data_IF_852611360158
#
_entry.id   IF_852611360158
#
_cell.length_a   1.000
_cell.length_b   1.000
_cell.length_c   1.000
_cell.angle_alpha   90.00
_cell.angle_beta   90.00
_cell.angle_gamma   90.00
#
_symmetry.space_group_name_H-M   'P 1'
#
loop_
_entity.id
_entity.type
_entity.pdbx_description
1 polymer ?
#
# COMPACT_ATOMS: atom_id res chain seq x y z
N UNK A 1 -29.28 2.60 11.70
CA UNK A 1 -28.97 2.08 10.44
C UNK A 1 -29.89 1.33 9.55
N UNK A 2 -30.01 1.36 8.20
CA UNK A 2 -30.76 0.84 7.37
C UNK A 2 -30.56 -0.88 7.75
N UNK A 3 -31.13 -1.39 7.22
CA UNK A 3 -31.71 -2.89 7.06
C UNK A 3 -31.93 -2.82 6.14
N UNK A 4 -30.98 -3.70 5.01
CA UNK A 4 -31.62 -4.26 3.58
C UNK A 4 -32.40 -5.05 3.59
N UNK A 5 -33.74 -4.86 3.08
CA UNK A 5 -35.08 -5.55 2.42
C UNK A 5 -35.14 -5.51 0.92
N UNK A 6 -36.23 -6.09 0.57
CA UNK A 6 -36.95 -5.90 -1.05
C UNK A 6 -36.81 -4.49 -1.76
N UNK A 7 -37.45 -3.73 -0.91
CA UNK A 7 -37.71 -2.51 -1.18
C UNK A 7 -37.24 -1.62 -1.09
N UNK A 8 -35.54 -1.90 -0.12
CA UNK A 8 -34.43 -1.33 -0.08
C UNK A 8 -33.62 -1.40 -1.44
N UNK A 9 -33.77 -2.92 -2.01
CA UNK A 9 -32.91 -3.15 -2.84
C UNK A 9 -33.51 -2.14 -4.42
N UNK A 10 -34.91 -2.39 -4.26
CA UNK A 10 -35.31 -1.75 -5.46
C UNK A 10 -34.85 -0.09 -5.26
N UNK A 11 -34.62 0.19 -4.21
CA UNK A 11 -34.39 2.28 -4.13
C UNK A 11 -32.76 1.94 -4.53
N UNK A 12 -31.84 0.72 -5.02
CA UNK A 12 -30.76 1.23 -5.45
C UNK A 12 -30.28 0.82 -6.41
N UNK A 13 -31.63 0.62 -7.41
CA UNK A 13 -31.88 1.27 -8.98
C UNK A 13 -31.48 2.21 -9.09
N UNK A 14 -30.70 2.28 -10.26
CA UNK A 14 -30.03 3.69 -10.92
C UNK A 14 -29.36 4.62 -10.56
N UNK A 15 -28.92 4.14 -8.99
CA UNK A 15 -27.60 4.46 -8.54
C UNK A 15 -26.30 3.85 -9.09
N UNK A 16 -25.35 4.51 -8.33
CA UNK A 16 -23.77 3.97 -8.38
C UNK A 16 -23.74 3.75 -6.58
N UNK A 17 -23.64 2.28 -7.10
CA UNK A 17 -24.13 1.18 -5.69
C UNK A 17 -22.03 0.69 -5.55
N UNK A 18 -21.64 1.37 -4.47
CA UNK A 18 -20.31 0.88 -3.83
C UNK A 18 -20.28 -0.40 -2.91
N UNK A 19 -19.90 -1.39 -3.38
CA UNK A 19 -19.91 -2.78 -2.64
C UNK A 19 -18.92 -2.74 -1.89
N UNK A 20 -18.91 -2.77 -0.58
CA UNK A 20 -17.80 -3.29 0.31
C UNK A 20 -17.87 -4.54 0.89
N UNK A 21 -17.14 -5.42 0.27
CA UNK A 21 -17.03 -6.99 0.25
C UNK A 21 -16.00 -7.29 1.58
N UNK A 22 -16.24 -8.04 2.85
CA UNK A 22 -15.30 -8.12 3.78
C UNK A 22 -15.59 -9.45 4.35
N UNK A 23 -14.45 -9.95 5.21
CA UNK A 23 -14.70 -11.33 6.02
C UNK A 23 -14.57 -11.11 7.42
N UNK A 24 -15.39 -9.50 7.78
CA UNK A 24 -15.72 -8.84 9.23
C UNK A 24 -14.17 -8.66 9.39
N UNK A 25 -12.90 -8.71 8.75
CA UNK A 25 -11.63 -8.02 9.00
C UNK A 25 -11.74 -6.28 8.66
N UNK A 26 -12.57 -5.73 8.63
CA UNK A 26 -12.24 -3.99 8.39
C UNK A 26 -12.23 -3.28 9.47
N UNK A 27 -10.48 -2.63 9.03
CA UNK A 27 -9.62 -1.85 9.95
C UNK A 27 -10.34 -0.80 10.29
N UNK A 28 -9.87 -0.21 11.42
CA UNK A 28 -10.86 1.13 11.84
C UNK A 28 -10.44 2.51 10.42
N UNK A 29 -8.76 2.21 10.24
CA UNK A 29 -8.45 2.72 8.81
C UNK A 29 -9.61 2.44 7.84
N UNK A 30 -9.94 1.16 7.24
CA UNK A 30 -10.77 1.42 6.06
C UNK A 30 -12.08 2.03 6.53
N UNK A 31 -12.87 1.75 7.77
CA UNK A 31 -13.93 2.03 8.02
C UNK A 31 -13.94 3.72 7.72
N UNK A 32 -12.58 4.56 8.43
CA UNK A 32 -12.60 5.53 8.50
C UNK A 32 -12.48 6.62 6.73
N UNK A 33 -12.14 5.78 6.20
CA UNK A 33 -11.66 6.66 5.02
C UNK A 33 -12.53 6.50 4.21
N UNK A 34 -14.13 4.99 4.18
CA UNK A 34 -15.20 5.19 3.44
C UNK A 34 -16.29 6.11 3.86
N UNK A 35 -15.91 6.19 5.51
CA UNK A 35 -16.84 7.39 6.31
C UNK A 35 -16.61 8.65 5.62
N UNK A 36 -15.18 8.72 5.13
CA UNK A 36 -14.61 10.40 4.30
C UNK A 36 -15.55 10.50 3.20
N UNK A 37 -15.39 9.01 2.44
CA UNK A 37 -16.32 8.94 0.97
C UNK A 37 -18.13 9.38 1.50
N UNK A 38 -18.23 8.81 2.32
CA UNK A 38 -19.68 8.21 2.44
C UNK A 38 -20.06 10.57 2.94
N UNK A 39 -19.69 10.59 3.56
CA UNK A 39 -19.73 12.23 4.00
C UNK A 39 -19.41 12.84 2.80
N UNK A 40 -19.01 12.52 1.62
CA UNK A 40 -18.21 13.78 1.10
C UNK A 40 -19.48 14.48 -0.13
N UNK A 41 -19.28 15.72 -0.02
CA UNK A 41 -20.47 16.33 -0.93
C UNK A 41 -20.83 15.71 -1.81
N UNK A 42 -20.29 15.27 -3.15
CA UNK A 42 -20.34 14.52 -4.24
C UNK A 42 -21.22 13.65 -3.93
N UNK A 43 -20.79 12.97 -3.20
CA UNK A 43 -21.48 11.23 -2.50
C UNK A 43 -22.90 11.79 -2.18
N UNK A 44 -23.29 12.62 -1.44
CA UNK A 44 -24.33 12.66 -0.61
C UNK A 44 -25.35 13.44 -1.66
N UNK A 45 -24.79 14.49 -2.86
CA UNK A 45 -25.73 15.67 -4.09
C UNK A 45 -26.35 14.25 -4.77
N UNK A 46 -28.01 14.51 -4.73
CA UNK A 46 -28.89 13.93 -5.57
C UNK A 46 -29.16 12.86 -5.01
N UNK A 47 -28.84 11.71 -3.91
CA UNK A 47 -28.91 10.75 -3.82
C UNK A 47 -28.28 9.63 -5.12
N UNK A 48 -27.29 9.86 -5.89
CA UNK A 48 -26.51 8.99 -6.73
C UNK A 48 -25.56 8.25 -6.55
N UNK A 49 -25.35 7.75 -5.30
CA UNK A 49 -24.43 6.86 -4.23
C UNK A 49 -24.97 6.28 -3.15
N UNK A 50 -24.64 5.39 -3.56
CA UNK A 50 -24.97 4.24 -1.80
C UNK A 50 -24.06 3.46 -1.72
N UNK A 51 -24.06 2.87 -0.57
CA UNK A 51 -22.77 2.05 0.23
C UNK A 51 -23.44 0.53 0.22
N UNK A 52 -23.22 -0.54 0.33
CA UNK A 52 -23.79 -1.97 0.90
C UNK A 52 -22.51 -2.22 1.41
N UNK A 53 -22.77 -2.94 2.46
CA UNK A 53 -21.69 -4.04 2.96
C UNK A 53 -22.08 -5.42 3.32
N UNK A 54 -21.09 -6.06 2.43
CA UNK A 54 -21.55 -7.09 1.92
C UNK A 54 -20.20 -8.35 2.95
N UNK A 55 -20.75 -8.57 4.04
CA UNK A 55 -19.59 -9.76 4.77
C UNK A 55 -19.91 -11.21 4.55
N UNK A 56 -18.71 -11.72 4.23
CA UNK A 56 -18.33 -12.71 3.35
C UNK A 56 -17.60 -13.99 4.65
N UNK A 57 -18.39 -14.34 4.95
CA UNK A 57 -17.87 -15.47 5.90
C UNK A 57 -17.65 -16.99 5.66
N UNK A 58 -16.80 -17.64 6.03
CA UNK A 58 -16.04 -19.35 5.29
C UNK A 58 -16.51 -20.19 6.12
N UNK A 59 -16.84 -19.50 7.50
CA UNK A 59 -17.07 -20.63 8.68
C UNK A 59 -17.86 -19.89 9.75
N UNK A 60 -18.84 -20.78 10.46
CA UNK A 60 -19.45 -19.92 11.38
C UNK A 60 -18.52 -20.11 12.82
N UNK A 61 -18.39 -18.92 13.48
CA UNK A 61 -17.85 -18.90 14.94
C UNK A 61 -18.31 -18.05 15.78
N UNK A 62 -18.10 -18.49 17.00
CA UNK A 62 -18.76 -18.14 18.38
C UNK A 62 -18.82 -16.73 18.32
N UNK A 63 -17.86 -16.27 18.07
CA UNK A 63 -17.91 -14.31 18.61
C UNK A 63 -18.05 -13.63 16.96
N UNK A 64 -18.76 -14.35 16.08
CA UNK A 64 -19.19 -13.46 14.69
C UNK A 64 -20.21 -12.73 15.07
N UNK A 65 -21.46 -13.01 15.69
CA UNK A 65 -22.60 -12.05 15.56
C UNK A 65 -22.26 -10.91 16.19
N UNK A 66 -20.89 -10.98 17.06
CA UNK A 66 -20.96 -9.65 18.13
C UNK A 66 -19.98 -8.80 17.39
N UNK A 67 -18.92 -9.80 16.61
CA UNK A 67 -17.90 -8.60 16.14
C UNK A 67 -18.75 -8.05 14.26
N UNK A 68 -19.33 -9.11 13.96
CA UNK A 68 -20.55 -8.56 12.56
C UNK A 68 -21.32 -7.02 13.64
N UNK A 69 -22.22 -7.25 14.79
CA UNK A 69 -23.14 -6.26 15.12
C UNK A 69 -21.94 -4.79 15.49
N UNK A 70 -20.67 -5.00 16.50
CA UNK A 70 -19.62 -4.27 16.19
C UNK A 70 -19.63 -3.28 15.14
N UNK A 71 -19.11 -3.90 14.10
CA UNK A 71 -18.69 -3.22 12.28
C UNK A 71 -19.89 -2.48 12.37
N UNK A 72 -20.87 -3.58 12.15
CA UNK A 72 -22.41 -2.43 11.41
C UNK A 72 -22.54 -1.50 12.54
N UNK A 73 -22.52 -1.27 13.75
CA UNK A 73 -22.51 -0.16 14.48
C UNK A 73 -22.09 1.19 13.82
N UNK A 74 -20.67 1.07 13.76
CA UNK A 74 -19.78 1.94 13.13
C UNK A 74 -20.17 2.40 11.93
N UNK A 75 -20.78 2.30 11.34
CA UNK A 75 -21.37 2.43 9.92
C UNK A 75 -23.01 2.97 9.58
N UNK A 76 -23.07 3.69 8.88
CA UNK A 76 -24.22 4.43 8.53
C UNK A 76 -25.10 4.28 7.01
N UNK A 77 -24.45 3.10 6.50
CA UNK A 77 -24.65 2.38 4.63
C UNK A 77 -25.60 1.25 5.26
N UNK A 78 -25.36 0.51 4.22
CA UNK A 78 -26.70 -0.67 4.17
C UNK A 78 -25.86 -1.84 4.42
N UNK A 79 -26.46 -3.03 5.06
CA UNK A 79 -25.67 -4.34 5.07
C UNK A 79 -26.80 -5.37 4.89
N UNK A 80 -26.81 -6.60 4.57
CA UNK A 80 -27.65 -7.70 5.20
C UNK A 80 -28.04 -7.51 6.46
N UNK A 81 -29.17 -8.38 6.80
CA UNK A 81 -29.59 -8.39 7.96
C UNK A 81 -28.37 -10.07 8.60
N UNK A 82 -28.08 -10.55 8.08
CA UNK A 82 -27.23 -11.79 8.99
C UNK A 82 -25.74 -11.85 7.52
N UNK A 83 -24.86 -12.65 7.57
CA UNK A 83 -23.94 -13.12 6.61
C UNK A 83 -24.69 -14.51 5.93
N UNK A 84 -25.10 -15.23 6.51
CA UNK A 84 -25.82 -16.37 6.57
C UNK A 84 -26.56 -16.52 5.65
N UNK A 85 -27.35 -15.32 4.95
CA UNK A 85 -28.41 -14.52 4.42
C UNK A 85 -28.25 -14.71 2.74
N UNK A 86 -26.46 -14.22 2.94
CA UNK A 86 -25.79 -14.04 1.42
C UNK A 86 -26.17 -15.31 0.59
N UNK A 87 -26.56 -15.24 -0.44
CA UNK A 87 -27.02 -16.24 -1.85
C UNK A 87 -25.43 -16.64 -1.95
N UNK A 88 -25.53 -17.88 -1.69
CA UNK A 88 -24.15 -18.74 -1.97
C UNK A 88 -23.66 -18.48 -3.29
N UNK A 89 -24.51 -18.78 -4.73
CA UNK A 89 -24.14 -18.20 -5.71
C UNK A 89 -23.45 -16.84 -5.93
N UNK A 90 -23.96 -15.90 -5.46
CA UNK A 90 -23.43 -14.61 -5.34
C UNK A 90 -22.02 -14.50 -4.59
N UNK A 91 -22.18 -15.33 -3.46
CA UNK A 91 -20.74 -15.61 -2.78
C UNK A 91 -19.69 -16.28 -3.64
N UNK A 92 -20.19 -16.98 -4.50
CA UNK A 92 -19.36 -17.75 -5.41
C UNK A 92 -18.94 -16.57 -6.44
N UNK A 93 -19.77 -16.03 -7.04
CA UNK A 93 -19.29 -14.88 -7.93
C UNK A 93 -17.90 -14.24 -7.36
N UNK A 94 -18.56 -13.51 -6.42
CA UNK A 94 -17.60 -12.70 -5.25
C UNK A 94 -16.35 -13.45 -5.31
N UNK A 95 -16.12 -14.36 -4.54
CA UNK A 95 -15.39 -15.24 -4.80
C UNK A 95 -14.68 -15.77 -5.92
N UNK A 96 -15.04 -15.99 -7.10
CA UNK A 96 -14.09 -16.24 -7.98
C UNK A 96 -13.78 -15.64 -9.46
N UNK A 97 -14.74 -14.54 -9.32
CA UNK A 97 -14.79 -13.48 -10.32
C UNK A 97 -13.86 -11.96 -9.60
N UNK A 98 -14.57 -11.96 -8.84
CA UNK A 98 -13.70 -10.89 -8.49
C UNK A 98 -12.39 -10.61 -7.16
N UNK A 99 -12.38 -12.40 -7.25
CA UNK A 99 -11.16 -12.99 -6.39
C UNK A 99 -10.94 -12.09 -5.24
N UNK A 100 -11.62 -12.37 -4.36
CA UNK A 100 -11.97 -11.91 -3.08
C UNK A 100 -11.32 -13.25 -2.32
N UNK A 101 -10.31 -13.35 -1.43
CA UNK A 101 -9.26 -14.06 -0.08
C UNK A 101 -9.37 -13.61 0.62
N UNK A 102 -10.21 -13.23 1.26
CA UNK A 102 -10.27 -12.75 2.82
C UNK A 102 -9.50 -11.11 3.14
N UNK A 103 -9.34 -10.58 1.79
CA UNK A 103 -8.90 -8.96 1.70
C UNK A 103 -10.18 -8.15 1.46
N UNK A 104 -10.64 -7.38 2.01
CA UNK A 104 -11.37 -6.39 2.09
C UNK A 104 -11.50 -5.39 0.80
N UNK A 105 -12.70 -6.04 -0.29
CA UNK A 105 -12.72 -5.20 -1.40
C UNK A 105 -13.61 -4.15 -1.71
N UNK A 106 -13.75 -3.05 -2.39
CA UNK A 106 -14.62 -2.23 -2.66
C UNK A 106 -15.02 -2.12 -4.02
N UNK A 107 -16.15 -3.26 -4.23
CA UNK A 107 -16.48 -3.02 -6.58
C UNK A 107 -17.37 -1.31 -6.58
N UNK A 108 -17.18 -1.53 -7.80
CA UNK A 108 -18.14 -0.01 -7.71
C UNK A 108 -19.12 -0.13 -9.06
N UNK A 109 -20.21 -0.32 -8.51
CA UNK A 109 -21.01 -0.38 -9.70
C UNK A 109 -21.98 0.52 -10.23
N UNK A 110 -22.04 0.62 -11.63
CA UNK A 110 -22.45 2.00 -12.23
C UNK A 110 -24.54 1.96 -12.03
N UNK A 111 -24.88 2.94 -12.49
CA UNK A 111 -26.62 2.81 -12.15
C UNK A 111 -27.25 1.63 -13.12
N UNK A 112 -26.78 1.30 -14.51
CA UNK A 112 -27.15 -0.20 -14.93
C UNK A 112 -26.45 -1.49 -14.57
N UNK A 113 -25.45 -1.26 -13.18
CA UNK A 113 -25.61 -2.57 -12.25
C UNK A 113 -23.95 -3.38 -13.27
N UNK A 114 -23.25 -2.64 -13.70
CA UNK A 114 -22.07 -2.39 -14.99
C UNK A 114 -20.61 -2.06 -13.54
N UNK A 115 -19.77 -2.81 -13.73
CA UNK A 115 -18.70 -2.90 -12.72
C UNK A 115 -18.01 -1.67 -13.53
N UNK A 116 -18.04 -0.13 -12.81
CA UNK A 116 -16.72 0.60 -12.93
C UNK A 116 -16.06 0.99 -12.55
N UNK A 117 -15.78 0.41 -11.29
CA UNK A 117 -14.15 -0.27 -10.52
C UNK A 117 -14.28 -1.50 -9.89
N UNK A 118 -13.42 -2.26 -10.51
CA UNK A 118 -13.05 -3.49 -9.94
C UNK A 118 -12.77 -3.57 -8.41
N UNK A 119 -11.84 -2.76 -8.26
CA UNK A 119 -11.49 -2.43 -6.34
C UNK A 119 -10.98 -1.64 -6.05
N UNK A 120 -11.45 -0.39 -5.57
CA UNK A 120 -11.58 1.35 -5.10
C UNK A 120 -10.73 0.76 -3.74
N UNK A 121 -10.51 -0.11 -3.23
CA UNK A 121 -10.18 0.37 -1.15
C UNK A 121 -8.37 0.61 -1.56
N UNK A 122 -7.64 0.03 -2.99
CA UNK A 122 -6.01 0.36 -2.84
C UNK A 122 -6.28 1.85 -3.03
N UNK A 123 -7.07 2.34 -3.93
CA UNK A 123 -6.34 3.84 -4.33
C UNK A 123 -7.35 4.38 -3.45
N UNK A 124 -8.45 4.48 -2.35
CA UNK A 124 -8.87 4.76 -1.58
C UNK A 124 -7.73 4.64 -0.30
N UNK A 125 -7.13 3.55 0.12
CA UNK A 125 -6.06 3.55 1.33
C UNK A 125 -5.17 4.68 0.51
N UNK A 126 -4.67 4.67 -0.53
CA UNK A 126 -4.00 5.51 -0.91
C UNK A 126 -3.87 7.48 -0.76
N UNK A 127 -5.09 7.55 -1.49
CA UNK A 127 -6.03 8.59 -1.65
C UNK A 127 -6.55 9.26 -0.54
N UNK A 128 -7.47 8.36 0.04
CA UNK A 128 -8.82 8.94 0.66
C UNK A 128 -10.11 8.89 -0.07
N UNK A 129 -10.47 10.38 0.37
CA UNK A 129 -11.95 11.42 -0.49
C UNK A 129 -11.00 11.48 -1.89
N UNK A 130 -9.85 11.75 -2.44
CA UNK A 130 -9.57 12.79 -3.03
C UNK A 130 -9.66 11.68 -4.52
N UNK A 131 -9.78 10.22 -4.58
CA UNK A 131 -9.80 9.33 -5.42
C UNK A 131 -11.03 9.45 -5.87
N UNK A 132 -12.12 9.97 -5.32
CA UNK A 132 -13.65 10.04 -5.63
C UNK A 132 -14.06 10.90 -6.62
N UNK A 133 -15.38 10.45 -7.41
CA UNK A 133 -15.68 9.03 -7.69
C UNK A 133 -14.73 8.35 -8.22
N UNK A 134 -14.85 7.05 -7.79
CA UNK A 134 -14.17 5.81 -8.29
C UNK A 134 -14.76 5.18 -9.77
N UNK A 135 -13.46 5.07 -10.55
CA UNK A 135 -13.67 4.31 -11.67
C UNK A 135 -12.18 3.47 -12.06
N UNK A 136 -12.26 2.57 -12.81
CA UNK A 136 -11.01 2.46 -13.25
C UNK A 136 -10.34 3.55 -14.37
N UNK A 137 -11.13 4.31 -15.16
CA UNK A 137 -10.38 5.38 -15.67
C UNK A 137 -9.26 5.88 -14.79
N UNK A 138 -10.35 6.47 -13.72
CA UNK A 138 -9.94 7.71 -12.96
C UNK A 138 -9.20 6.75 -11.68
N UNK A 139 -8.74 5.83 -11.31
CA UNK A 139 -7.13 5.23 -10.82
C UNK A 139 -6.27 5.09 -11.89
N UNK A 140 -6.59 4.95 -13.51
CA UNK A 140 -5.55 5.00 -14.66
C UNK A 140 -4.63 6.48 -14.34
N UNK A 141 -6.01 7.41 -14.58
CA UNK A 141 -5.59 8.70 -14.35
C UNK A 141 -4.82 9.51 -13.27
N UNK A 142 -5.24 8.82 -12.19
CA UNK A 142 -4.02 9.24 -10.94
C UNK A 142 -3.15 8.99 -11.25
N UNK A 143 -2.62 7.27 -11.43
CA UNK A 143 -1.17 7.12 -11.92
C UNK A 143 -0.37 7.58 -13.14
N UNK A 144 -0.75 8.26 -14.13
CA UNK A 144 -0.24 8.82 -15.33
C UNK A 144 0.02 10.32 -14.64
N UNK A 145 -0.49 10.97 -13.77
CA UNK A 145 -0.51 12.31 -13.42
C UNK A 145 1.14 12.39 -13.03
N UNK A 146 2.06 13.64 -13.34
CA UNK A 146 3.34 13.95 -13.29
C UNK A 146 3.47 14.04 -12.08
N UNK A 147 2.71 15.04 -10.91
CA UNK A 147 3.01 15.16 -9.87
C UNK A 147 2.49 14.13 -8.58
N UNK A 148 1.81 13.07 -9.01
CA UNK A 148 2.20 11.81 -7.77
C UNK A 148 3.55 11.58 -7.70
N UNK A 149 3.64 11.19 -6.43
CA UNK A 149 5.05 11.04 -5.47
C UNK A 149 4.52 9.67 -5.00
N UNK A 150 4.86 8.18 -5.04
CA UNK A 150 4.74 7.22 -4.27
C UNK A 150 4.88 7.04 -3.26
N UNK A 151 6.09 7.76 -2.69
CA UNK A 151 6.42 8.01 -1.36
C UNK A 151 5.49 8.75 -0.19
N UNK A 152 5.14 9.93 -1.08
CA UNK A 152 3.88 10.93 -0.12
C UNK A 152 2.59 9.72 0.13
N UNK A 153 2.69 9.19 -1.22
CA UNK A 153 1.35 8.59 -1.06
C UNK A 153 1.40 7.17 -0.12
N UNK A 154 3.02 6.53 -0.22
CA UNK A 154 3.28 5.57 1.20
C UNK A 154 3.06 5.89 2.65
N UNK A 155 3.35 7.02 3.03
CA UNK A 155 3.53 7.62 4.40
C UNK A 155 2.69 8.84 4.19
N UNK A 156 1.72 8.79 4.69
CA UNK A 156 0.78 9.55 5.62
C UNK A 156 1.12 10.32 7.09
N UNK A 157 0.73 10.73 7.55
CA UNK A 157 0.18 11.35 8.88
C UNK A 157 -0.72 9.86 9.76
N UNK A 158 -0.86 8.93 9.35
CA UNK A 158 -1.65 7.57 10.34
C UNK A 158 -0.45 6.69 10.01
N UNK A 159 0.75 7.12 9.51
CA UNK A 159 2.12 5.79 9.20
C UNK A 159 2.86 6.76 10.20
N UNK A 160 3.16 7.73 9.94
CA UNK A 160 4.35 8.58 10.28
C UNK A 160 3.72 9.93 10.90
N UNK A 161 3.55 10.16 12.08
CA UNK A 161 2.96 11.74 12.11
C UNK A 161 3.98 12.59 12.40
N UNK A 162 3.11 13.93 11.70
CA UNK A 162 3.61 14.74 10.74
C UNK A 162 4.40 14.87 10.00
N UNK A 163 4.52 14.27 8.97
CA UNK A 163 5.32 13.80 8.08
C UNK A 163 5.59 14.75 6.74
N UNK A 164 3.80 15.51 6.48
CA UNK A 164 4.09 16.36 5.70
C UNK A 164 4.95 17.44 5.90
N UNK A 165 5.20 18.05 6.97
CA UNK A 165 5.76 19.45 7.64
C UNK A 165 7.90 18.41 7.73
N UNK A 166 7.69 17.40 7.95
CA UNK A 166 9.17 16.65 7.58
C UNK A 166 10.13 16.49 6.57
N UNK A 167 9.23 16.15 5.41
CA UNK A 167 9.05 16.21 3.93
C UNK A 167 9.03 17.45 3.33
N UNK A 168 8.41 18.65 3.89
CA UNK A 168 8.70 20.19 3.58
C UNK A 168 9.78 20.64 4.06
N UNK A 169 10.09 20.08 5.48
CA UNK A 169 11.54 20.68 5.60
C UNK A 169 12.56 20.41 5.43
N UNK A 170 12.92 19.80 4.21
CA UNK A 170 13.53 19.00 3.42
C UNK A 170 14.83 18.04 4.20
N UNK A 171 14.39 17.41 5.19
CA UNK A 171 15.33 16.56 5.70
C UNK A 171 15.20 15.39 4.79
N UNK A 172 16.90 14.70 5.46
CA UNK A 172 16.79 13.08 5.59
C UNK A 172 16.23 12.56 5.88
N UNK A 173 15.27 11.76 5.48
CA UNK A 173 14.57 10.79 6.01
C UNK A 173 14.95 8.99 6.23
N UNK A 174 14.87 8.56 6.89
CA UNK A 174 15.66 7.01 6.91
C UNK A 174 14.25 6.87 7.43
N UNK A 175 13.82 5.58 6.09
CA UNK A 175 12.72 4.36 6.88
C UNK A 175 13.28 2.99 6.44
N UNK A 176 13.23 2.63 7.55
CA UNK A 176 13.77 0.38 7.53
C UNK A 176 12.77 0.19 8.50
N UNK A 177 13.22 -1.34 7.77
CA UNK A 177 12.23 -2.20 8.41
C UNK A 177 12.95 -3.67 7.84
N UNK A 178 12.93 -4.68 9.43
CA UNK A 178 13.78 -6.16 9.01
C UNK A 178 13.31 -6.76 9.76
N UNK A 179 12.70 -8.00 9.34
CA UNK A 179 12.14 -9.15 10.12
C UNK A 179 13.29 -9.33 11.70
N UNK A 180 14.46 -9.17 11.35
CA UNK A 180 15.42 -9.86 11.92
C UNK A 180 15.90 -8.22 13.16
N UNK A 181 15.52 -8.80 14.59
CA UNK A 181 15.93 -7.42 15.01
C UNK A 181 17.07 -7.33 15.45
N UNK A 182 18.07 -8.22 15.12
CA UNK A 182 19.78 -7.65 15.32
C UNK A 182 19.53 -6.88 14.19
N UNK A 183 19.77 -6.96 12.78
CA UNK A 183 20.05 -5.96 11.82
C UNK A 183 19.09 -4.70 12.18
N UNK A 184 17.68 -4.65 12.55
CA UNK A 184 17.34 -3.35 13.02
C UNK A 184 18.51 -2.75 14.39
N UNK A 185 18.66 -3.32 15.24
CA UNK A 185 19.88 -3.26 16.22
C UNK A 185 21.02 -2.45 15.93
N UNK A 186 21.45 -3.24 14.80
CA UNK A 186 22.84 -2.92 14.31
C UNK A 186 22.58 -1.74 13.34
N UNK A 187 22.01 -1.54 12.48
CA UNK A 187 21.40 -0.35 12.06
C UNK A 187 21.35 0.52 12.65
N UNK A 188 19.86 0.87 13.67
CA UNK A 188 19.81 2.02 14.63
C UNK A 188 21.50 2.49 15.97
N UNK A 189 22.24 1.70 15.79
CA UNK A 189 23.50 2.45 16.46
C UNK A 189 24.27 3.21 15.59
N UNK A 190 24.46 2.13 13.98
CA UNK A 190 25.05 3.45 13.04
C UNK A 190 24.13 4.92 12.84
N UNK A 191 23.02 5.15 13.04
CA UNK A 191 21.98 5.71 12.38
C UNK A 191 22.14 7.16 13.73
N UNK A 192 22.26 6.07 14.82
CA UNK A 192 22.14 7.24 16.17
C UNK A 192 23.57 8.28 16.41
N UNK A 193 24.76 7.43 15.51
CA UNK A 193 25.90 8.31 14.97
C UNK A 193 25.54 9.36 14.01
N UNK A 194 25.07 8.50 13.25
CA UNK A 194 24.50 10.29 12.00
C UNK A 194 23.95 11.26 12.82
N UNK A 195 23.10 10.98 13.41
CA UNK A 195 22.11 11.99 13.79
C UNK A 195 22.63 12.75 15.06
N UNK A 196 23.77 12.34 15.81
CA UNK A 196 24.91 12.83 16.42
C UNK A 196 25.06 13.97 16.22
N UNK A 197 26.27 13.81 14.81
CA UNK A 197 26.77 14.43 13.76
C UNK A 197 25.71 15.59 13.33
N UNK A 198 24.91 14.98 12.51
CA UNK A 198 23.70 15.54 12.14
C UNK A 198 22.81 16.60 12.68
N UNK A 199 22.89 16.68 13.79
CA UNK A 199 21.06 17.13 14.15
C UNK A 199 20.20 16.84 13.81
N UNK A 200 19.20 17.83 13.79
CA UNK A 200 17.72 17.32 13.52
C UNK A 200 17.56 17.83 11.74
N UNK A 201 18.84 17.58 11.26
CA UNK A 201 18.72 17.15 9.35
C UNK A 201 18.26 15.85 9.54
N UNK A 202 18.74 14.70 10.11
CA UNK A 202 18.53 13.78 9.69
C UNK A 202 17.33 13.09 10.90
N UNK A 203 16.28 12.43 10.33
CA UNK A 203 15.42 11.80 10.92
C UNK A 203 15.06 10.17 10.39
N UNK A 204 14.81 9.39 11.74
CA UNK A 204 14.70 7.93 11.23
C UNK A 204 13.36 7.70 11.69
N UNK A 205 12.95 5.86 10.79
CA UNK A 205 11.23 6.17 11.48
C UNK A 205 11.31 4.18 11.51
N UNK A 206 11.71 3.39 11.79
CA UNK A 206 11.62 1.68 12.43
C UNK A 206 9.71 1.60 11.66
N UNK A 207 10.11 1.35 10.40
CA UNK A 207 8.45 0.24 9.79
C UNK A 207 8.17 -0.94 10.26
N UNK A 208 8.83 -1.48 10.82
CA UNK A 208 9.05 -3.20 10.97
C UNK A 208 7.43 -3.69 11.83
N UNK A 209 6.98 -3.02 13.08
CA UNK A 209 5.62 -2.68 13.55
C UNK A 209 4.24 -2.05 13.27
N UNK A 210 4.52 -1.41 12.08
CA UNK A 210 3.77 -0.31 11.39
C UNK A 210 2.74 -0.88 10.41
N UNK A 211 1.60 -1.72 10.81
CA UNK A 211 0.86 -2.65 9.88
C UNK A 211 0.08 -1.92 8.47
N UNK A 212 -0.26 -0.30 9.15
CA UNK A 212 -0.51 0.25 8.12
C UNK A 212 0.06 0.59 7.45
N UNK A 213 1.41 0.80 7.25
CA UNK A 213 2.48 0.76 6.11
C UNK A 213 2.64 -0.67 5.27
N UNK A 214 2.31 -1.25 5.84
CA UNK A 214 2.12 -2.37 4.85
C UNK A 214 0.93 -2.62 3.91
N UNK A 215 0.38 -2.35 4.38
CA UNK A 215 -1.50 -2.02 4.07
C UNK A 215 -1.46 -1.26 2.86
N UNK A 216 -0.40 -0.36 3.36
CA UNK A 216 -0.62 0.59 1.93
C UNK A 216 0.47 0.39 0.91
N UNK A 217 1.52 -0.30 1.48
CA UNK A 217 2.75 -0.72 0.13
C UNK A 217 1.88 -1.60 -0.79
N UNK A 218 1.19 -2.58 -0.11
CA UNK A 218 0.47 -3.78 -0.77
C UNK A 218 -0.34 -2.99 -1.78
N UNK A 219 -1.05 -2.29 -1.61
CA UNK A 219 -2.44 -1.20 -1.99
C UNK A 219 -1.75 -0.50 -2.74
N UNK A 220 -0.59 -0.01 -2.74
CA UNK A 220 0.01 0.73 -3.73
C UNK A 220 0.22 0.59 -5.17
N UNK A 221 0.93 -1.28 -4.87
CA UNK A 221 1.40 -2.05 -5.73
C UNK A 221 -0.29 -2.78 -6.48
N UNK A 222 -1.16 -2.59 -5.96
CA UNK A 222 -2.48 -3.63 -6.53
C UNK A 222 -2.83 -2.19 -7.23
N UNK A 223 -2.73 -0.88 -6.61
CA UNK A 223 -3.55 0.04 -7.72
C UNK A 223 -3.13 0.60 -8.79
N UNK A 224 -1.70 0.23 -8.57
CA UNK A 224 -0.47 0.45 -10.01
C UNK A 224 -1.31 -0.76 -11.44
N UNK A 225 -1.22 -1.57 -10.35
CA UNK A 225 -1.62 -3.14 -11.35
C UNK A 225 -3.38 -2.87 -12.24
N UNK A 226 -4.29 -2.91 -11.06
CA UNK A 226 -5.34 -1.83 -12.04
C UNK A 226 -5.17 -0.93 -12.94
N UNK A 227 -4.24 0.21 -12.75
CA UNK A 227 -3.94 0.79 -13.29
C UNK A 227 -3.52 0.90 -15.01
N UNK A 228 -3.26 -0.66 -14.84
CA UNK A 228 -1.92 -0.84 -15.99
C UNK A 228 -0.91 -0.62 -16.31
N UNK A 229 -0.19 0.12 -14.90
CA UNK A 229 1.05 -0.06 -14.85
C UNK A 229 2.34 -1.19 -15.58
N UNK A 230 3.04 -0.50 -16.00
CA UNK A 230 3.88 -1.27 -16.72
C UNK A 230 5.03 -2.12 -14.98
N UNK A 231 4.71 -3.43 -15.19
CA UNK A 231 6.05 -3.87 -14.08
C UNK A 231 7.37 -3.06 -14.43
N UNK A 232 7.60 -2.76 -15.18
CA UNK A 232 9.15 -2.26 -15.50
C UNK A 232 8.62 -0.75 -15.70
N UNK A 233 8.59 -0.44 -14.86
CA UNK A 233 8.03 1.61 -15.10
C UNK A 233 8.72 1.50 -14.00
N UNK A 234 9.85 3.02 -13.86
CA UNK A 234 9.84 3.19 -12.78
C UNK A 234 9.97 2.98 -11.29
N UNK A 235 8.76 3.68 -11.05
CA UNK A 235 7.77 3.66 -9.61
C UNK A 235 7.80 2.51 -9.48
N UNK A 236 6.85 1.70 -10.06
CA UNK A 236 6.48 0.64 -9.86
C UNK A 236 7.67 -0.55 -9.28
N UNK A 237 8.91 -0.12 -10.27
CA UNK A 237 10.25 -0.72 -9.70
C UNK A 237 10.38 -0.51 -8.36
N UNK A 238 10.94 0.56 -8.40
CA UNK A 238 10.94 1.29 -6.59
C UNK A 238 10.28 0.68 -5.56
N UNK A 239 8.71 0.55 -6.01
CA UNK A 239 7.98 0.28 -4.97
C UNK A 239 8.21 -1.73 -5.04
N UNK A 240 8.26 -1.98 -6.18
CA UNK A 240 8.48 -3.83 -6.01
C UNK A 240 9.85 -4.07 -5.10
N UNK A 241 10.96 -2.95 -5.28
CA UNK A 241 12.40 -3.38 -4.48
C UNK A 241 11.81 -3.24 -3.29
N UNK A 242 11.17 -2.29 -2.89
CA UNK A 242 11.18 -1.87 -1.52
C UNK A 242 9.95 -3.18 -0.74
N UNK A 243 9.18 -4.02 -1.55
CA UNK A 243 8.55 -4.83 -0.93
C UNK A 243 9.02 -6.19 -1.33
N UNK A 244 10.50 -6.54 -2.04
CA UNK A 244 11.30 -7.29 -2.67
C UNK A 244 12.53 -7.66 -1.16
N UNK A 245 12.36 -6.26 -1.24
CA UNK A 245 13.84 -6.17 0.12
C UNK A 245 13.13 -6.76 1.39
N UNK A 246 11.94 -6.61 2.11
CA UNK A 246 11.65 -6.60 3.08
C UNK A 246 11.18 -8.31 3.03
N UNK A 247 10.33 -8.87 1.73
CA UNK A 247 9.80 -10.05 1.92
C UNK A 247 10.98 -11.36 1.43
N UNK A 248 12.17 -10.83 1.33
CA UNK A 248 13.18 -11.97 0.36
C UNK A 248 14.42 -11.80 1.00
N UNK A 249 14.27 -10.39 1.38
CA UNK A 249 15.99 -10.20 1.60
C UNK A 249 16.33 -9.45 3.22
N UNK A 250 15.27 -9.84 4.29
CA UNK A 250 15.13 -10.15 5.74
C UNK A 250 15.22 -8.57 6.00
N UNK A 251 14.62 -7.24 4.76
CA UNK A 251 14.65 -6.08 5.39
C UNK A 251 15.08 -4.92 4.31
N UNK A 252 14.56 -3.77 4.36
CA UNK A 252 14.95 -2.59 3.59
C UNK A 252 15.66 -1.51 4.13
N UNK A 253 16.28 -0.42 3.88
CA UNK A 253 15.85 1.07 4.24
C UNK A 253 15.90 1.28 3.05
N UNK A 254 15.00 2.52 2.91
CA UNK A 254 14.83 3.88 2.24
C UNK A 254 15.42 5.34 3.11
N UNK A 255 16.18 5.79 2.14
CA UNK A 255 16.68 7.14 1.98
C UNK A 255 15.83 8.43 1.33
N UNK A 256 14.93 9.20 1.72
CA UNK A 256 14.51 10.81 0.98
C UNK A 256 15.38 11.54 1.43
N UNK A 257 15.07 12.26 0.31
CA UNK A 257 15.38 13.89 1.28
C UNK A 257 14.12 14.66 0.22
N UNK A 258 13.65 15.02 1.52
CA UNK A 258 11.81 15.36 1.33
C UNK A 258 11.05 14.04 0.62
N UNK A 259 10.74 14.63 -0.30
CA UNK A 259 9.99 12.96 -0.78
C UNK A 259 10.56 12.53 -2.27
N UNK A 260 11.66 12.79 -2.45
CA UNK A 260 12.79 12.74 -3.51
C UNK A 260 13.81 11.05 -2.80
N UNK A 261 13.57 10.33 -3.38
CA UNK A 261 14.44 8.64 -2.93
C UNK A 261 16.03 8.88 -3.24
N UNK A 262 16.83 8.98 -2.30
CA UNK A 262 18.31 9.20 -2.54
C UNK A 262 18.52 7.33 -2.57
N UNK A 263 18.31 6.60 -1.90
CA UNK A 263 18.76 4.94 -1.99
C UNK A 263 17.37 4.08 -1.41
N UNK A 264 17.30 3.17 -2.06
CA UNK A 264 16.21 2.15 -1.53
C UNK A 264 16.92 0.76 -2.05
N UNK A 265 17.56 0.26 -1.02
CA UNK A 265 18.15 -0.74 -0.65
C UNK A 265 17.87 -1.63 0.29
N UNK A 266 18.44 -3.52 0.13
CA UNK A 266 18.14 -3.87 1.18
C UNK A 266 18.85 -3.98 2.34
N UNK A 267 18.60 -4.32 3.92
CA UNK A 267 19.07 -3.52 5.13
C UNK A 267 20.17 -4.01 5.11
N UNK A 268 20.83 -5.41 5.20
CA UNK A 268 22.63 -5.42 4.91
C UNK A 268 23.51 -4.63 4.07
N UNK A 269 23.29 -4.31 3.31
CA UNK A 269 23.66 -3.21 2.26
C UNK A 269 23.53 -1.93 2.18
N UNK A 270 22.67 -1.52 3.09
CA UNK A 270 22.20 -0.28 3.27
C UNK A 270 23.05 0.12 4.92
N UNK A 271 22.79 -0.85 6.06
CA UNK A 271 23.43 -1.04 6.99
C UNK A 271 24.70 -0.90 7.29
N UNK A 272 26.03 -1.77 6.26
CA UNK A 272 27.41 -1.66 5.21
C UNK A 272 27.27 -0.43 4.98
N UNK A 273 26.75 0.32 4.41
CA UNK A 273 27.00 1.71 3.85
C UNK A 273 27.07 2.90 4.87
N UNK A 274 26.19 2.63 5.96
CA UNK A 274 25.90 3.43 6.82
C UNK A 274 26.82 3.15 7.83
N UNK A 275 27.53 2.11 8.33
CA UNK A 275 28.32 1.74 9.41
C UNK A 275 29.55 2.63 8.82
N UNK A 276 29.91 2.94 7.35
CA UNK A 276 30.76 3.56 6.66
C UNK A 276 31.16 5.72 7.03
N UNK A 277 30.15 5.93 7.87
CA UNK A 277 29.80 6.75 7.57
C UNK A 277 30.81 8.03 7.84
N UNK A 278 32.10 8.15 8.72
CA UNK A 278 32.73 8.83 8.98
C UNK A 278 34.01 8.75 7.58
N UNK A 279 33.78 7.59 6.56
CA UNK A 279 34.55 7.39 5.56
C UNK A 279 34.07 8.10 4.85
N UNK A 280 32.65 8.95 4.32
CA UNK A 280 31.66 9.50 3.50
C UNK A 280 31.56 10.41 3.86
N UNK A 281 31.36 10.52 4.68
CA UNK A 281 31.05 12.26 5.60
C UNK A 281 32.20 13.20 5.50
N UNK A 282 33.18 12.61 5.16
CA UNK A 282 34.27 13.74 5.13
C UNK A 282 34.34 14.18 3.79
N UNK A 283 33.54 13.66 2.68
CA UNK A 283 33.12 14.26 1.19
C UNK A 283 31.97 15.12 1.21
N UNK A 284 31.28 15.63 2.15
CA UNK A 284 30.54 16.62 1.85
C UNK A 284 31.17 18.02 2.58
N UNK A 285 30.81 18.81 1.25
CA UNK A 285 31.54 20.24 0.70
C UNK A 285 30.18 21.10 0.28
N UNK A 286 30.19 21.82 1.44
CA UNK A 286 28.92 22.58 1.40
C UNK A 286 29.45 24.16 0.27
N UNK A 287 30.38 23.95 0.69
CA UNK A 287 31.42 25.30 -0.30
C UNK A 287 31.39 24.81 -1.77
N UNK A 288 31.56 23.72 -1.77
CA UNK A 288 31.48 22.99 -3.28
C UNK A 288 29.87 22.68 -3.49
N UNK A 289 29.02 22.75 -3.18
CA UNK A 289 27.38 22.01 -3.33
C UNK A 289 27.55 20.45 -2.72
N UNK A 290 28.53 19.94 -2.60
CA UNK A 290 28.28 18.10 -2.01
C UNK A 290 27.67 18.44 -1.21
N UNK A 291 25.96 17.99 -0.70
CA UNK A 291 25.51 17.49 0.16
C UNK A 291 25.52 15.98 0.77
N UNK A 292 24.71 15.84 2.13
CA UNK A 292 24.75 14.74 2.88
C UNK A 292 24.14 13.31 2.05
N UNK A 293 23.04 14.02 1.26
CA UNK A 293 22.34 12.95 0.47
C UNK A 293 23.60 12.57 -0.66
N UNK A 294 23.57 13.45 -1.15
CA UNK A 294 24.56 13.12 -2.37
C UNK A 294 26.12 12.55 -2.00
N UNK A 295 26.78 12.91 -0.97
CA UNK A 295 27.99 11.94 -0.34
C UNK A 295 27.60 10.61 -0.15
N UNK A 296 25.95 10.38 0.96
CA UNK A 296 25.56 9.40 1.17
C UNK A 296 25.17 8.46 -0.34
N UNK A 297 24.76 8.94 -1.49
CA UNK A 297 24.55 8.14 -2.37
C UNK A 297 25.53 7.48 -3.75
N UNK A 298 26.27 8.49 -3.67
CA UNK A 298 28.06 8.19 -4.31
C UNK A 298 29.07 6.77 -3.55
N UNK A 299 28.71 7.09 -2.43
CA UNK A 299 29.16 6.00 -1.63
C UNK A 299 28.30 5.04 -1.45
N UNK A 300 26.87 4.59 -2.24
CA UNK A 300 26.13 3.49 -1.70
C UNK A 300 26.38 2.76 -2.66
N UNK A 301 26.70 3.53 -4.11
CA UNK A 301 26.82 2.88 -5.70
C UNK A 301 28.10 2.44 -5.88
N UNK A 302 29.32 3.12 -4.96
CA UNK A 302 30.57 2.52 -4.79
C UNK A 302 30.56 0.86 -3.89
N UNK A 303 29.65 1.03 -2.96
CA UNK A 303 29.97 -0.34 -1.99
C UNK A 303 28.67 -1.41 -2.59
N UNK A 304 27.64 -0.75 -2.83
CA UNK A 304 26.48 -1.99 -3.30
C UNK A 304 26.62 -1.95 -4.87
N UNK A 305 27.41 -3.19 -5.46
CA UNK A 305 27.45 -3.29 -6.81
C UNK A 305 26.12 -3.54 -7.58
N UNK A 306 26.29 -2.67 -8.22
CA UNK A 306 24.98 -3.07 -9.57
C UNK A 306 24.53 -4.72 -9.51
N UNK A 307 23.13 -5.20 -9.30
CA UNK A 307 22.66 -6.78 -10.00
C UNK A 307 23.03 -6.75 -11.12
N UNK A 308 23.48 -8.09 -11.54
CA UNK A 308 23.65 -8.29 -12.58
C UNK A 308 22.25 -8.82 -13.18
N UNK A 309 21.42 -8.75 -12.80
CA UNK A 309 20.32 -8.96 -12.96
C UNK A 309 19.24 -8.69 -12.53
N UNK A 310 18.32 -7.72 -12.79
CA UNK A 310 17.15 -7.88 -11.97
C UNK A 310 16.10 -8.72 -11.36
N UNK A 311 15.54 -8.73 -9.88
CA UNK A 311 14.96 -9.37 -9.49
C UNK A 311 13.74 -9.08 -8.31
N UNK A 312 12.43 -9.25 -8.55
CA UNK A 312 11.59 -8.95 -8.19
C UNK A 312 10.43 -9.81 -7.69
N UNK A 313 9.58 -9.59 -6.05
CA UNK A 313 8.85 -10.50 -5.84
C UNK A 313 7.26 -10.30 -5.95
N UNK A 314 6.52 -10.14 -6.40
CA UNK A 314 4.99 -9.49 -6.57
C UNK A 314 4.31 -10.05 -5.72
N UNK A 315 3.62 -9.71 -4.78
CA UNK A 315 2.35 -9.98 -3.70
C UNK A 315 1.33 -10.90 -4.90
N UNK A 316 0.32 -11.61 -4.10
CA UNK A 316 -0.30 -12.46 -4.57
C UNK A 316 -1.33 -11.86 -5.42
N UNK A 317 -0.95 -11.58 -6.61
CA UNK A 317 -2.32 -10.78 -7.82
C UNK A 317 -2.49 -11.82 -8.59
N UNK A 318 -3.24 -12.42 -8.27
CA UNK A 318 -4.09 -13.09 -8.93
C UNK A 318 -4.55 -12.77 -9.78
N UNK A 319 -4.53 -13.15 -11.14
CA UNK A 319 -4.95 -12.67 -12.41
C UNK A 319 -4.42 -11.53 -12.98
N UNK A 320 -3.00 -11.06 -12.73
CA UNK A 320 -2.46 -9.86 -12.74
C UNK A 320 -1.07 -10.07 -13.24
N UNK A 321 -0.38 -10.99 -13.35
CA UNK A 321 1.04 -11.34 -13.06
C UNK A 321 1.63 -11.17 -14.55
N UNK A 322 2.58 -10.46 -15.30
CA UNK A 322 3.05 -10.33 -16.59
C UNK A 322 3.36 -11.29 -16.79
N UNK A 323 3.32 -11.57 -18.41
CA UNK A 323 4.34 -12.96 -19.30
C UNK A 323 4.89 -12.00 -19.91
N UNK A 324 6.02 -12.80 -19.89
CA UNK A 324 7.09 -12.14 -21.22
C UNK A 324 8.03 -11.21 -20.59
N UNK A 325 8.49 -11.04 -19.46
CA UNK A 325 8.89 -9.97 -18.74
C UNK A 325 10.49 -9.88 -19.22
N UNK A 326 10.76 -8.95 -20.07
CA UNK A 326 12.69 -8.68 -20.24
C UNK A 326 12.84 -8.41 -19.05
N UNK A 327 14.20 -8.87 -18.61
CA UNK A 327 15.12 -8.14 -17.59
C UNK A 327 15.41 -6.57 -17.97
N UNK A 328 15.28 -5.87 -17.23
CA UNK A 328 16.05 -4.21 -17.87
C UNK A 328 17.36 -4.41 -17.57
N UNK A 329 18.16 -5.41 -16.89
CA UNK A 329 19.45 -5.06 -16.87
C UNK A 329 20.17 -6.18 -17.70
N UNK A 330 19.76 -6.68 -18.17
CA UNK A 330 20.34 -8.29 -18.89
C UNK A 330 19.39 -8.90 -20.04
N UNK A 331 19.77 -9.01 -21.08
CA UNK A 331 19.11 -9.20 -22.60
C UNK A 331 17.66 -10.72 -22.04
N UNK A 332 18.39 -11.62 -20.85
CA UNK A 332 17.15 -12.10 -20.90
C UNK A 332 15.71 -11.96 -20.73
N UNK A 333 14.74 -13.25 -20.71
CA UNK A 333 13.27 -13.33 -20.16
C UNK A 333 13.46 -13.36 -18.80
N UNK A 334 13.02 -13.45 -17.73
CA UNK A 334 12.81 -13.40 -16.64
C UNK A 334 11.69 -14.53 -16.46
N UNK A 335 12.11 -15.19 -15.40
CA UNK A 335 11.69 -16.59 -14.98
C UNK A 335 10.57 -16.01 -13.67
N UNK A 336 9.40 -16.49 -14.48
CA UNK A 336 8.12 -16.43 -12.90
C UNK A 336 8.75 -18.04 -12.14
N UNK A 337 8.79 -17.48 -10.79
CA UNK A 337 8.27 -18.49 -9.98
C UNK A 337 7.71 -18.34 -9.20
N UNK A 338 6.69 -19.78 -8.57
CA UNK A 338 5.11 -19.31 -7.92
C UNK A 338 5.62 -20.45 -6.88
N UNK A 339 5.52 -19.92 -5.62
CA UNK A 339 5.63 -20.21 -4.33
C UNK A 339 4.24 -20.51 -3.98
N UNK A 340 4.00 -21.24 -3.35
CA UNK A 340 3.05 -22.03 -2.24
C UNK A 340 3.42 -21.80 -0.85
N UNK A 341 2.68 -20.76 -0.08
CA UNK A 341 3.23 -20.60 1.61
C UNK A 341 2.20 -20.98 2.39
N UNK A 342 1.86 -21.80 3.51
CA UNK A 342 0.46 -21.96 4.23
C UNK A 342 0.34 -20.54 5.39
N UNK A 343 -1.37 -20.60 5.46
CA UNK A 343 -1.63 -19.17 5.66
C UNK A 343 -1.46 -18.72 6.99
N UNK A 344 -0.85 -20.26 7.98
CA UNK A 344 -0.57 -19.80 9.22
C UNK A 344 1.13 -19.48 9.55
N UNK A 345 1.67 -19.30 8.86
CA UNK A 345 2.98 -19.46 8.83
C UNK A 345 3.86 -17.60 9.29
N UNK A 346 3.68 -17.39 9.77
CA UNK A 346 4.03 -15.78 10.20
C UNK A 346 3.76 -15.42 11.42
N UNK A 347 4.24 -15.96 12.94
CA UNK A 347 3.78 -14.97 14.09
C UNK A 347 5.01 -14.35 14.42
#
# INVERSE_FOLDING_TARGET
MIRMDQDKIDSLRRKNVLLLVSDLKLTTYDISIIMGVYKERKFQEGGRYEILWIPIVEQEREDLPSQFKSLQSQMPWYTVHRPSLINKVATKVIKEKWHFRQETILVVLGPQGKVECHNAIHVSRMLGIQAFPFSDSVVSTIWRRRDINWFEMLVNDSVIPKIPEIIKSEKLIFLYASEDNKHVQELEEHLKKVRDDSGDAVVAFNLTKISLFWTRLESCMFSMVQAQIDVLDSLMQDVLKLYTSFKKEGGFVLVTKGSRVVINSPMTSASKVISQYDAWKKQVDVAGGKTLEMALKEHHDKVVAPEACYHFYVPNMVGCMPENVKCPVCPRIMRNVVKFECCHGAH
#
